data_IF_578545454362
#
_entry.id   IF_578545454362
#
_cell.length_a   1.000
_cell.length_b   1.000
_cell.length_c   1.000
_cell.angle_alpha   90.00
_cell.angle_beta   90.00
_cell.angle_gamma   90.00
#
_symmetry.space_group_name_H-M   'P 1'
#
loop_
_entity.id
_entity.type
_entity.pdbx_description
1 polymer ?
#
# COMPACT_ATOMS: atom_id res chain seq x y z
N UNK A 1 -31.24 -1.28 24.64
CA UNK A 1 -29.71 -0.73 23.90
C UNK A 1 -28.74 -1.42 25.31
N UNK A 2 -28.39 -2.23 24.67
CA UNK A 2 -27.01 -2.67 25.39
C UNK A 2 -25.56 -1.87 24.77
N UNK A 3 -25.18 -0.96 25.75
CA UNK A 3 -24.02 -0.67 25.66
C UNK A 3 -23.17 -1.03 26.02
N UNK A 4 -22.93 -2.12 25.01
CA UNK A 4 -21.45 -3.13 24.85
C UNK A 4 -20.37 -1.64 25.25
N UNK A 5 -19.66 -1.75 26.28
CA UNK A 5 -18.33 -0.97 26.46
C UNK A 5 -17.55 -1.68 26.52
N UNK A 6 -16.93 -2.07 25.27
CA UNK A 6 -15.81 -2.87 24.56
C UNK A 6 -14.63 -1.98 25.74
N UNK A 7 -14.17 -2.30 26.47
CA UNK A 7 -12.78 -1.09 27.27
C UNK A 7 -11.64 -0.95 26.06
N UNK A 8 -11.88 -0.05 25.19
CA UNK A 8 -11.41 0.19 24.57
C UNK A 8 -9.26 -0.06 24.98
N UNK A 9 -8.57 -0.55 24.08
CA UNK A 9 -7.01 -0.79 24.18
C UNK A 9 -6.59 0.15 24.85
N UNK A 10 -5.36 -0.31 25.60
CA UNK A 10 -4.49 1.17 26.03
C UNK A 10 -3.96 2.19 24.90
N UNK A 11 -3.88 1.87 23.53
CA UNK A 11 -3.01 2.42 22.61
C UNK A 11 -4.33 3.06 21.65
N UNK A 12 -5.28 2.94 22.23
CA UNK A 12 -6.74 3.42 21.56
C UNK A 12 -6.84 5.10 22.25
N UNK A 13 -6.66 5.80 21.54
CA UNK A 13 -7.11 7.49 21.39
C UNK A 13 -8.47 7.72 20.05
N UNK A 14 -9.75 8.51 21.15
CA UNK A 14 -10.40 8.83 20.56
C UNK A 14 -10.47 10.26 19.53
N UNK A 15 -9.57 10.37 19.83
CA UNK A 15 -9.28 11.66 19.18
C UNK A 15 -8.54 11.72 17.83
N UNK A 16 -8.20 10.36 18.00
CA UNK A 16 -6.99 9.94 16.63
C UNK A 16 -7.43 10.07 16.08
N UNK A 17 -7.04 9.87 14.90
CA UNK A 17 -7.95 9.62 13.51
C UNK A 17 -6.81 9.00 12.59
N UNK A 18 -7.40 7.66 11.48
CA UNK A 18 -6.65 7.30 10.31
C UNK A 18 -7.02 7.42 9.28
N UNK A 19 -6.07 8.25 8.52
CA UNK A 19 -6.60 8.68 7.27
C UNK A 19 -6.98 7.15 5.96
N UNK A 20 -5.87 6.40 6.63
CA UNK A 20 -5.88 4.94 5.99
C UNK A 20 -7.45 4.45 6.06
N UNK A 21 -8.13 4.74 7.16
CA UNK A 21 -9.23 4.32 7.04
C UNK A 21 -10.56 5.31 7.18
N UNK A 22 -9.84 6.22 5.99
CA UNK A 22 -11.09 7.71 5.87
C UNK A 22 -11.77 8.21 7.49
N UNK A 23 -10.51 8.74 8.11
CA UNK A 23 -10.69 9.57 9.17
C UNK A 23 -10.91 8.48 10.37
N UNK A 24 -11.02 7.34 10.28
CA UNK A 24 -11.59 6.19 11.26
C UNK A 24 -11.13 6.70 12.74
N UNK A 25 -11.59 6.62 13.96
CA UNK A 25 -11.42 6.76 14.93
C UNK A 25 -10.32 5.98 15.68
N UNK A 26 -9.16 6.55 16.87
CA UNK A 26 -9.15 5.32 17.85
C UNK A 26 -7.35 5.36 17.65
N UNK A 27 -6.80 5.41 16.56
CA UNK A 27 -5.44 5.26 16.24
C UNK A 27 -4.59 6.67 14.64
N UNK A 28 -3.65 6.99 15.08
CA UNK A 28 -2.82 7.96 13.66
C UNK A 28 -2.87 7.32 12.40
N UNK A 29 -2.78 7.76 11.46
CA UNK A 29 -2.34 6.45 10.30
C UNK A 29 -0.76 6.12 10.61
N UNK A 30 0.28 7.13 11.09
CA UNK A 30 1.35 6.10 11.39
C UNK A 30 1.36 5.05 12.40
N UNK A 31 0.43 4.64 13.48
CA UNK A 31 0.31 3.42 13.96
C UNK A 31 -0.63 2.35 13.42
N UNK A 32 -1.29 2.49 12.05
CA UNK A 32 -2.49 1.82 11.55
C UNK A 32 -1.48 0.68 10.82
N UNK A 33 -1.29 -0.63 11.86
CA UNK A 33 -1.10 -1.95 11.90
C UNK A 33 -1.39 -2.37 10.00
N UNK A 34 -2.81 -2.14 9.84
CA UNK A 34 -3.02 -2.78 8.50
C UNK A 34 -2.19 -2.15 7.34
N UNK A 35 -1.93 -0.88 7.06
CA UNK A 35 -0.99 -0.19 6.20
C UNK A 35 0.17 -0.89 6.77
N UNK A 36 0.81 -0.71 7.74
CA UNK A 36 2.50 -1.17 7.69
C UNK A 36 2.07 -2.88 6.76
N UNK A 37 1.20 -3.70 7.47
CA UNK A 37 1.27 -5.10 6.81
C UNK A 37 1.63 -4.87 5.80
N UNK A 38 0.21 -4.10 4.55
CA UNK A 38 0.54 -3.81 3.47
C UNK A 38 1.83 -3.48 2.47
N UNK A 39 1.93 -2.32 3.24
CA UNK A 39 3.52 -1.14 2.74
C UNK A 39 4.21 -2.47 2.84
N UNK A 40 4.58 -3.43 4.11
CA UNK A 40 5.59 -4.82 4.06
C UNK A 40 5.13 -5.88 2.72
N UNK A 41 3.95 -5.95 2.22
CA UNK A 41 3.63 -7.02 1.83
C UNK A 41 3.99 -6.59 -0.07
N UNK A 42 3.82 -5.18 -0.03
CA UNK A 42 3.99 -4.14 -1.63
C UNK A 42 5.40 -4.39 -1.68
N UNK A 43 6.20 -4.32 -0.36
CA UNK A 43 7.91 -4.32 -0.98
C UNK A 43 8.23 -5.94 -1.09
N UNK A 44 7.62 -7.11 -0.34
CA UNK A 44 8.00 -8.21 0.07
C UNK A 44 8.02 -8.82 -1.65
N UNK A 45 6.45 -8.25 -2.62
CA UNK A 45 6.16 -8.60 -3.85
C UNK A 45 6.86 -7.70 -4.81
N UNK A 46 8.14 -6.87 -4.75
CA UNK A 46 8.59 -6.00 -5.20
C UNK A 46 8.31 -5.04 -6.46
N UNK A 47 6.60 -5.06 -5.64
CA UNK A 47 5.80 -4.11 -6.01
C UNK A 47 5.83 -2.28 -5.73
N UNK A 48 6.77 -2.30 -4.55
CA UNK A 48 7.36 -1.32 -4.01
C UNK A 48 8.60 -1.29 -3.86
N UNK A 49 9.32 -0.41 -4.34
CA UNK A 49 11.07 -0.34 -3.90
C UNK A 49 11.02 1.04 -3.35
N UNK A 50 11.82 0.64 -2.22
CA UNK A 50 12.25 2.14 -1.56
C UNK A 50 14.22 2.24 -2.21
N UNK A 51 14.63 3.24 -3.09
CA UNK A 51 16.03 3.17 -3.31
C UNK A 51 16.18 3.99 -1.67
N UNK A 52 17.74 3.12 -1.67
CA UNK A 52 18.30 3.37 -0.24
C UNK A 52 18.83 5.20 -0.43
N UNK A 53 18.74 5.54 0.12
CA UNK A 53 19.42 6.52 0.67
C UNK A 53 20.90 6.41 0.10
N UNK A 54 21.43 6.89 -0.92
CA UNK A 54 22.88 7.00 -1.38
C UNK A 54 22.98 5.93 -2.56
N UNK A 55 21.94 5.76 -3.29
CA UNK A 55 22.05 4.78 -4.48
C UNK A 55 21.65 5.23 -5.49
N UNK A 56 22.99 5.79 -6.29
CA UNK A 56 22.95 6.29 -7.13
C UNK A 56 21.81 5.57 -8.43
N UNK A 57 21.05 6.35 -9.00
CA UNK A 57 20.20 5.45 -10.13
C UNK A 57 21.11 4.57 -11.04
N UNK A 58 21.45 3.13 -11.20
CA UNK A 58 21.89 2.63 -11.90
C UNK A 58 21.23 2.88 -13.36
N UNK A 59 22.04 3.57 -14.39
CA UNK A 59 21.98 3.84 -15.18
C UNK A 59 22.68 2.62 -16.38
N UNK A 60 23.03 1.93 -16.23
CA UNK A 60 23.57 0.80 -16.83
C UNK A 60 23.10 -0.42 -17.46
N UNK A 61 22.07 -0.76 -16.27
CA UNK A 61 21.39 -2.33 -16.66
C UNK A 61 20.24 -2.07 -17.20
N UNK A 62 19.61 -0.73 -17.95
CA UNK A 62 18.58 -0.52 -18.78
C UNK A 62 19.43 -0.55 -20.27
N UNK A 63 19.68 -1.64 -20.57
CA UNK A 63 20.06 -2.06 -21.95
C UNK A 63 18.80 -2.53 -22.74
N UNK A 64 18.38 -1.66 -23.65
CA UNK A 64 17.06 -1.32 -24.16
C UNK A 64 16.67 -2.82 -24.52
N UNK A 65 15.98 -3.18 -24.60
CA UNK A 65 15.18 -4.66 -25.01
C UNK A 65 14.81 -5.10 -26.67
N UNK A 66 15.93 -5.49 -27.56
CA UNK A 66 15.24 -5.54 -28.92
C UNK A 66 14.04 -5.44 -29.17
N UNK A 67 13.14 -4.62 -29.84
CA UNK A 67 11.71 -4.05 -29.70
C UNK A 67 11.41 -4.51 -31.11
N UNK A 68 11.04 -6.04 -31.00
CA UNK A 68 9.93 -6.82 -31.68
C UNK A 68 8.75 -6.34 -30.92
N UNK A 69 8.15 -5.11 -31.55
CA UNK A 69 6.94 -4.82 -30.95
C UNK A 69 5.64 -5.85 -30.83
N UNK A 70 4.70 -6.39 -29.66
CA UNK A 70 3.76 -6.20 -29.21
C UNK A 70 2.85 -4.74 -28.60
N UNK A 71 2.71 -3.52 -29.12
CA UNK A 71 2.18 -2.78 -28.69
C UNK A 71 1.24 -2.77 -27.47
N UNK A 72 1.66 -1.58 -26.56
CA UNK A 72 1.30 -1.13 -25.44
C UNK A 72 0.46 -1.25 -24.74
N UNK A 73 -0.26 -2.51 -24.20
CA UNK A 73 -1.13 -3.01 -23.47
C UNK A 73 -0.62 -3.05 -21.65
N UNK A 74 0.53 -3.08 -22.19
CA UNK A 74 1.40 -4.00 -20.57
C UNK A 74 1.23 -2.79 -19.29
N UNK A 75 1.12 -2.08 -19.89
CA UNK A 75 1.18 -0.85 -18.58
C UNK A 75 -0.34 -0.42 -18.17
N UNK A 76 -1.43 -0.65 -18.99
CA UNK A 76 -2.99 -0.82 -18.75
C UNK A 76 -3.30 -2.10 -18.22
N UNK A 77 -2.76 -3.13 -18.66
CA UNK A 77 -3.05 -4.25 -17.94
C UNK A 77 -2.60 -4.29 -16.44
N UNK A 78 -1.24 -3.79 -16.71
CA UNK A 78 -0.44 -4.22 -14.77
C UNK A 78 -1.33 -2.99 -14.00
N UNK A 79 -1.80 -1.69 -14.20
CA UNK A 79 -3.12 -1.11 -13.79
C UNK A 79 -4.11 -1.15 -13.56
N UNK A 80 -4.89 -2.14 -14.70
CA UNK A 80 -5.72 -2.88 -14.13
C UNK A 80 -5.81 -3.82 -13.35
N UNK A 81 -4.66 -4.93 -12.99
CA UNK A 81 -4.26 -5.61 -12.44
C UNK A 81 -4.02 -5.32 -10.69
N UNK A 82 -3.55 -4.69 -10.75
CA UNK A 82 -3.42 -3.47 -9.40
C UNK A 82 -4.70 -2.61 -8.80
N UNK A 83 -5.29 -2.01 -9.90
CA UNK A 83 -6.52 -2.09 -9.35
C UNK A 83 -7.57 -2.75 -9.17
N UNK A 84 -7.64 -4.55 -9.25
CA UNK A 84 -8.24 -5.24 -9.16
C UNK A 84 -7.70 -6.19 -7.57
N UNK A 85 -6.56 -6.20 -7.86
CA UNK A 85 -5.87 -6.11 -6.62
C UNK A 85 -6.39 -5.40 -5.46
N UNK A 86 -6.26 -4.13 -5.35
CA UNK A 86 -6.73 -3.12 -4.56
C UNK A 86 -8.08 -3.31 -3.48
N UNK A 87 -9.05 -3.59 -4.75
CA UNK A 87 -10.13 -4.43 -4.56
C UNK A 87 -10.42 -5.50 -3.70
N UNK A 88 -9.95 -6.04 -3.99
CA UNK A 88 -9.48 -7.83 -3.16
C UNK A 88 -8.91 -7.30 -1.64
N UNK A 89 -8.08 -6.84 -1.66
CA UNK A 89 -7.33 -6.40 -0.56
C UNK A 89 -8.10 -4.97 0.68
N UNK A 90 -8.94 -4.40 -0.25
CA UNK A 90 -9.80 -3.20 0.72
C UNK A 90 -11.18 -3.56 0.21
N UNK A 91 -11.78 -4.84 0.48
CA UNK A 91 -13.31 -4.35 0.02
C UNK A 91 -14.04 -3.89 0.76
N UNK A 92 -15.04 -2.77 0.27
CA UNK A 92 -15.86 -1.46 1.31
C UNK A 92 -15.91 -2.47 2.36
#
# INVERSE_FOLDING_TARGET
>A
MILIQHSYPKWYDSNARCDYHTRGAGHLTENCLALKRKVQFLINTRLLSFKKAGEKPNVNENALPNHENPKVNVVDDLVKKWKNKIHEIMPM
#
